data_IF_130921674759
#
_entry.id   IF_130921674759
#
_cell.length_a   1.000
_cell.length_b   1.000
_cell.length_c   1.000
_cell.angle_alpha   90.00
_cell.angle_beta   90.00
_cell.angle_gamma   90.00
#
_symmetry.space_group_name_H-M   'P 1'
#
loop_
_entity.id
_entity.type
_entity.pdbx_description
1 polymer ?
#
# COMPACT_ATOMS: atom_id res chain seq x y z
N UNK A 1 -6.43 2.98 21.41
CA UNK A 1 -5.53 2.79 20.48
C UNK A 1 -5.93 4.08 20.30
N UNK A 2 -4.50 5.09 19.41
CA UNK A 2 -4.95 6.58 18.77
C UNK A 2 -5.34 6.44 17.78
N UNK A 3 -6.20 6.96 17.49
CA UNK A 3 -6.90 7.45 15.60
C UNK A 3 -5.52 7.54 14.92
N UNK A 4 -4.61 7.72 15.07
CA UNK A 4 -3.47 7.46 13.98
C UNK A 4 -3.06 6.30 14.03
N UNK A 5 -3.27 5.27 14.61
CA UNK A 5 -3.17 3.75 14.35
C UNK A 5 -3.92 3.12 13.19
N UNK A 6 -5.29 3.70 13.12
CA UNK A 6 -5.95 3.09 12.37
C UNK A 6 -6.09 3.90 10.65
N UNK A 7 -5.28 5.02 10.47
CA UNK A 7 -4.79 5.84 9.28
C UNK A 7 -3.72 5.00 8.63
N UNK A 8 -3.15 4.39 9.12
CA UNK A 8 -1.89 3.48 8.38
C UNK A 8 -2.02 2.11 8.43
N UNK A 9 -3.38 1.91 8.89
CA UNK A 9 -3.98 0.35 9.65
C UNK A 9 -4.74 0.00 7.81
N UNK A 10 -5.12 0.95 7.41
CA UNK A 10 -5.87 0.89 6.33
C UNK A 10 -5.76 0.72 4.93
N UNK A 11 -4.61 1.63 4.98
CA UNK A 11 -3.71 1.31 3.48
C UNK A 11 -2.61 -0.15 3.58
N UNK A 12 -2.39 -0.62 4.85
CA UNK A 12 -1.95 -1.28 4.79
C UNK A 12 -2.65 -2.77 4.97
N UNK A 13 -3.86 -2.75 5.21
CA UNK A 13 -4.62 -3.75 4.83
C UNK A 13 -5.10 -4.05 3.28
N UNK A 14 -5.10 -2.54 2.65
CA UNK A 14 -5.40 -2.29 1.39
C UNK A 14 -4.00 -3.44 0.20
N UNK A 15 -2.83 -2.69 0.93
CA UNK A 15 -1.62 -3.57 -0.04
C UNK A 15 -1.71 -5.21 0.16
N UNK A 16 -1.77 -5.28 1.31
CA UNK A 16 -1.59 -6.40 1.83
C UNK A 16 -2.53 -7.41 0.54
N UNK A 17 -4.01 -7.19 1.15
CA UNK A 17 -5.47 -7.84 0.41
C UNK A 17 -5.48 -7.63 -1.65
N UNK A 18 -4.73 -6.73 -1.80
CA UNK A 18 -4.11 -6.86 -3.71
C UNK A 18 -3.28 -7.55 -4.02
N UNK A 19 -2.01 -7.49 -2.86
CA UNK A 19 -1.21 -8.46 -3.35
C UNK A 19 -1.32 -10.07 -3.20
N UNK A 20 -2.18 -10.24 -2.19
CA UNK A 20 -2.56 -11.99 -1.98
C UNK A 20 -3.40 -12.00 -3.18
N UNK A 21 -4.85 -11.40 -3.83
CA UNK A 21 -5.57 -11.42 -4.48
C UNK A 21 -4.61 -11.79 -5.93
N UNK A 22 -3.69 -10.82 -6.07
CA UNK A 22 -2.77 -10.73 -7.10
C UNK A 22 -2.44 -12.24 -7.40
N UNK A 23 -1.51 -12.44 -6.24
CA UNK A 23 -0.56 -13.94 -6.19
C UNK A 23 -2.34 -15.41 -6.54
N UNK A 24 -3.39 -14.73 -5.57
CA UNK A 24 -4.64 -15.73 -5.99
C UNK A 24 -5.20 -15.69 -7.52
N UNK A 25 -4.90 -14.83 -8.30
CA UNK A 25 -5.64 -14.83 -9.63
C UNK A 25 -4.38 -15.69 -10.39
N UNK A 26 -3.21 -15.87 -10.17
CA UNK A 26 -2.32 -16.59 -10.86
C UNK A 26 -2.70 -18.01 -10.66
N UNK A 27 -3.47 -18.49 -9.84
CA UNK A 27 -3.85 -19.77 -9.96
C UNK A 27 -4.99 -20.14 -10.28
N UNK A 28 -6.26 -19.13 -10.27
CA UNK A 28 -7.22 -18.91 -11.07
C UNK A 28 -7.83 -17.75 -11.93
N UNK A 29 -7.32 -17.46 -13.08
CA UNK A 29 -7.13 -16.95 -14.18
C UNK A 29 -8.04 -16.08 -15.06
N UNK A 30 -9.54 -17.15 -14.58
CA UNK A 30 -10.59 -16.43 -15.14
C UNK A 30 -11.46 -15.38 -14.50
N UNK A 31 -11.33 -14.89 -13.26
CA UNK A 31 -11.76 -14.10 -12.79
C UNK A 31 -11.35 -12.47 -13.00
N UNK A 32 -11.42 -11.79 -13.71
CA UNK A 32 -11.00 -10.17 -14.39
C UNK A 32 -11.14 -9.36 -13.25
N UNK A 33 -12.65 -9.77 -13.08
CA UNK A 33 -13.14 -8.62 -11.60
C UNK A 33 -12.24 -8.30 -10.52
N UNK A 34 -11.87 -9.88 -10.34
CA UNK A 34 -10.57 -10.06 -8.68
C UNK A 34 -9.61 -9.68 -9.10
N UNK A 35 -8.80 -9.83 -10.50
CA UNK A 35 -7.92 -9.41 -11.08
C UNK A 35 -7.52 -7.97 -11.06
N UNK A 36 -8.63 -7.17 -11.13
CA UNK A 36 -9.03 -5.69 -11.79
C UNK A 36 -9.25 -4.78 -9.92
N UNK A 37 -10.08 -5.75 -9.28
CA UNK A 37 -9.76 -5.30 -7.81
C UNK A 37 -8.84 -5.71 -7.19
N UNK A 38 -7.78 -6.20 -7.18
CA UNK A 38 -6.87 -6.51 -6.36
C UNK A 38 -5.38 -5.67 -7.02
N UNK A 39 -4.86 -5.65 -8.31
CA UNK A 39 -4.67 -4.59 -8.74
C UNK A 39 -5.22 -3.02 -8.23
N UNK A 40 -6.22 -2.80 -8.46
CA UNK A 40 -6.23 -1.33 -7.61
C UNK A 40 -6.16 -1.15 -6.48
N UNK A 41 -6.47 -2.19 -5.35
CA UNK A 41 -5.97 -2.42 -3.74
C UNK A 41 -4.36 -2.33 -4.20
N UNK A 42 -3.86 -2.81 -4.31
CA UNK A 42 -2.53 -2.83 -4.66
C UNK A 42 -1.74 -1.86 -4.95
N UNK A 43 -1.65 -1.18 -5.61
CA UNK A 43 -1.61 0.38 -6.52
C UNK A 43 -1.88 1.32 -5.34
N UNK A 44 -3.61 1.86 -4.95
CA UNK A 44 -3.58 2.25 -3.40
C UNK A 44 -2.38 2.28 -2.22
N UNK A 45 -2.70 1.59 -2.34
CA UNK A 45 -1.81 0.87 -1.03
C UNK A 45 -0.56 1.68 -1.24
N UNK A 46 0.59 1.14 -2.58
CA UNK A 46 1.77 1.59 -3.09
C UNK A 46 1.51 3.25 -3.20
N UNK A 47 1.18 3.47 -3.20
CA UNK A 47 0.85 5.07 -3.50
C UNK A 47 0.53 5.69 -1.78
N UNK A 48 -0.35 5.17 -1.09
CA UNK A 48 0.02 6.19 0.43
C UNK A 48 1.25 5.96 1.00
N UNK A 49 1.64 4.18 0.81
CA UNK A 49 2.79 4.08 1.54
C UNK A 49 3.98 4.60 1.03
N UNK A 50 4.06 5.32 -0.33
CA UNK A 50 4.93 5.20 -1.08
C UNK A 50 5.15 7.28 -0.79
N UNK A 51 3.46 7.59 -1.01
CA UNK A 51 3.95 9.03 -0.28
C UNK A 51 4.09 9.43 1.19
N UNK A 52 3.54 8.31 1.93
CA UNK A 52 3.85 8.91 3.47
C UNK A 52 5.35 8.63 3.55
N UNK A 53 6.08 7.54 2.85
CA UNK A 53 7.54 7.38 2.90
C UNK A 53 8.44 9.04 2.46
N UNK A 54 7.89 8.98 1.18
CA UNK A 54 8.54 10.38 0.54
C UNK A 54 8.20 11.72 1.42
N UNK A 55 7.10 12.05 2.51
CA UNK A 55 6.71 12.80 3.03
C UNK A 55 7.51 12.63 4.49
N UNK A 56 8.03 11.25 5.51
CA UNK A 56 8.92 10.87 6.19
C UNK A 56 10.19 11.63 5.83
N UNK A 57 10.89 11.52 4.64
CA UNK A 57 12.16 11.67 3.64
C UNK A 57 12.26 12.91 3.90
N UNK A 58 11.38 14.16 2.92
CA UNK A 58 11.31 15.32 3.15
C UNK A 58 11.21 15.96 4.65
N UNK A 59 10.33 15.34 5.45
CA UNK A 59 10.29 15.53 6.88
C UNK A 59 11.84 15.41 7.62
N UNK A 60 12.53 14.72 7.14
CA UNK A 60 13.83 14.25 8.18
C UNK A 60 14.78 15.31 7.37
N UNK A 61 15.29 16.62 8.71
CA UNK A 61 16.42 17.10 8.55
C UNK A 61 17.80 17.09 7.45
N UNK A 62 17.39 17.22 6.06
CA UNK A 62 19.43 17.01 5.74
C UNK A 62 20.08 16.94 6.84
N UNK A 63 20.82 15.61 6.70
CA UNK A 63 21.86 16.18 7.56
C UNK A 63 22.96 17.32 7.15
N UNK A 64 23.31 18.39 7.97
CA UNK A 64 23.85 19.34 8.21
C UNK A 64 25.38 18.50 8.54
N UNK A 65 26.15 18.03 7.29
CA UNK A 65 27.09 17.63 7.44
C UNK A 65 28.09 16.64 8.11
N UNK A 66 28.40 15.47 7.73
CA UNK A 66 29.68 15.25 7.95
C UNK A 66 30.42 14.73 5.81
#
# INVERSE_FOLDING_TARGET
>A
MKSSDLILLAPAIAFAGGLTGLIQHSNHPGDVLFLATSIILFAMGAAIFGGLFLLLRSSLPEDEDV
#
